data_IF_496927559453
#
_entry.id   IF_496927559453
#
_cell.length_a   1.000
_cell.length_b   1.000
_cell.length_c   1.000
_cell.angle_alpha   90.00
_cell.angle_beta   90.00
_cell.angle_gamma   90.00
#
_symmetry.space_group_name_H-M   'P 1'
#
loop_
_entity.id
_entity.type
_entity.pdbx_description
1 polymer ?
#
# COMPACT_ATOMS: atom_id res chain seq x y z
N UNK A 1 87.74 -38.27 -89.01
CA UNK A 1 87.98 -37.12 -89.67
C UNK A 1 87.53 -35.79 -89.02
N UNK A 2 88.86 -35.17 -88.78
CA UNK A 2 89.03 -33.73 -88.69
C UNK A 2 87.99 -32.93 -87.76
N UNK A 3 87.69 -32.35 -86.94
CA UNK A 3 86.75 -31.05 -86.13
C UNK A 3 87.75 -30.68 -85.18
N UNK A 4 88.22 -29.24 -85.18
CA UNK A 4 88.55 -28.30 -84.43
C UNK A 4 87.87 -27.71 -82.93
N UNK A 5 88.26 -27.72 -82.32
CA UNK A 5 87.74 -26.96 -81.08
C UNK A 5 88.69 -25.67 -80.85
N UNK A 6 86.97 -24.74 -81.07
CA UNK A 6 87.76 -23.00 -80.75
C UNK A 6 87.02 -23.08 -79.08
N UNK A 7 88.30 -22.68 -78.36
CA UNK A 7 87.48 -22.45 -76.74
C UNK A 7 87.50 -20.71 -77.16
N UNK A 8 86.22 -20.39 -76.10
CA UNK A 8 85.80 -19.06 -75.91
C UNK A 8 86.05 -19.11 -74.10
N UNK A 9 86.64 -18.56 -73.97
CA UNK A 9 86.49 -18.08 -72.27
C UNK A 9 85.71 -17.32 -72.21
N UNK A 10 84.31 -17.15 -71.41
CA UNK A 10 83.38 -16.24 -70.89
C UNK A 10 84.32 -16.44 -69.58
N UNK A 11 84.43 -14.81 -68.86
CA UNK A 11 84.82 -14.34 -68.02
C UNK A 11 83.49 -14.12 -67.27
N UNK A 12 83.43 -14.92 -65.87
CA UNK A 12 82.11 -14.92 -65.05
C UNK A 12 82.45 -13.53 -64.17
N UNK A 13 82.08 -12.48 -63.97
CA UNK A 13 81.82 -11.48 -63.14
C UNK A 13 80.72 -12.16 -62.39
N UNK A 14 80.98 -12.52 -60.76
CA UNK A 14 80.08 -12.71 -60.07
C UNK A 14 79.97 -11.29 -58.85
N UNK A 15 78.72 -10.97 -59.60
CA UNK A 15 77.92 -9.92 -58.98
C UNK A 15 77.13 -10.53 -57.45
N UNK A 16 78.36 -10.22 -56.23
CA UNK A 16 77.75 -10.30 -55.10
C UNK A 16 76.59 -9.45 -54.56
N UNK A 17 75.35 -10.00 -54.82
CA UNK A 17 73.85 -9.68 -54.41
C UNK A 17 74.17 -9.62 -53.22
N UNK A 18 74.81 -8.71 -52.08
CA UNK A 18 73.90 -8.87 -50.91
C UNK A 18 72.76 -8.61 -50.35
N UNK A 19 71.90 -9.44 -49.96
CA UNK A 19 70.30 -9.25 -49.65
C UNK A 19 70.55 -8.13 -48.52
N UNK A 20 70.16 -6.66 -48.40
CA UNK A 20 69.84 -5.79 -47.62
C UNK A 20 68.76 -6.29 -46.88
N UNK A 21 68.80 -6.87 -46.14
CA UNK A 21 67.78 -7.81 -45.20
C UNK A 21 67.41 -6.47 -44.39
N UNK A 22 66.40 -6.19 -44.52
CA UNK A 22 65.49 -4.66 -44.11
C UNK A 22 65.10 -5.06 -42.79
N UNK A 23 65.56 -5.41 -41.96
CA UNK A 23 64.98 -5.29 -40.08
C UNK A 23 63.83 -4.20 -40.52
N UNK A 24 62.81 -4.26 -41.12
CA UNK A 24 61.50 -3.70 -40.72
C UNK A 24 61.10 -4.17 -38.74
N UNK A 25 61.75 -2.82 -37.83
CA UNK A 25 60.95 -3.35 -36.53
C UNK A 25 59.66 -2.87 -36.63
N UNK A 26 59.16 -4.44 -35.93
CA UNK A 26 57.99 -4.19 -35.96
C UNK A 26 57.78 -3.36 -35.04
N UNK A 27 57.25 -1.96 -34.98
CA UNK A 27 57.31 -0.86 -34.64
C UNK A 27 56.12 -1.14 -33.95
N UNK A 28 55.44 -0.84 -32.76
CA UNK A 28 53.99 -1.19 -31.90
C UNK A 28 53.44 -0.02 -31.92
N UNK A 29 51.82 -0.01 -32.72
CA UNK A 29 51.14 0.86 -33.05
C UNK A 29 50.00 1.23 -31.13
N UNK A 30 49.65 2.28 -31.02
CA UNK A 30 48.48 2.64 -30.11
C UNK A 30 47.35 2.23 -30.75
N UNK A 31 46.69 0.97 -30.22
CA UNK A 31 45.01 0.51 -30.64
C UNK A 31 44.20 2.00 -30.66
N UNK A 32 44.60 3.06 -30.29
CA UNK A 32 43.35 4.12 -30.05
C UNK A 32 43.56 4.69 -31.43
N UNK A 33 45.40 5.84 -30.99
CA UNK A 33 45.27 6.49 -32.51
C UNK A 33 46.12 6.06 -33.91
N UNK A 34 46.51 4.89 -33.83
CA UNK A 34 47.13 4.31 -34.72
C UNK A 34 48.72 4.69 -34.57
N UNK A 35 49.40 5.52 -33.88
CA UNK A 35 50.44 6.42 -34.44
C UNK A 35 51.44 5.30 -33.36
N UNK A 36 52.71 5.59 -33.75
CA UNK A 36 53.86 4.42 -33.51
C UNK A 36 54.35 4.75 -31.76
N UNK A 37 54.30 4.17 -30.97
CA UNK A 37 54.72 3.54 -29.13
C UNK A 37 55.85 3.88 -29.34
N UNK A 38 56.47 5.16 -28.52
CA UNK A 38 57.97 5.30 -28.61
C UNK A 38 57.83 5.15 -26.58
N UNK A 39 59.02 4.49 -26.66
CA UNK A 39 59.29 4.83 -24.90
C UNK A 39 58.34 3.80 -24.44
N UNK A 40 57.98 4.34 -22.81
CA UNK A 40 56.64 3.42 -21.86
C UNK A 40 55.42 3.45 -22.73
N UNK A 41 54.84 2.30 -22.75
CA UNK A 41 53.11 2.60 -23.10
C UNK A 41 52.45 1.42 -22.02
N UNK A 42 51.21 1.87 -22.37
CA UNK A 42 49.89 0.98 -21.21
C UNK A 42 49.83 -0.41 -22.17
N UNK A 43 49.60 -1.47 -21.65
CA UNK A 43 49.06 -2.67 -21.94
C UNK A 43 47.41 -2.65 -21.34
N UNK A 44 47.04 -2.74 -22.16
CA UNK A 44 45.28 -3.10 -21.38
C UNK A 44 43.92 -4.10 -22.22
N UNK A 45 44.03 -5.34 -21.71
CA UNK A 45 43.12 -5.62 -22.99
C UNK A 45 43.92 -6.55 -23.94
N UNK A 46 45.25 -6.90 -23.97
CA UNK A 46 45.94 -7.00 -25.06
C UNK A 46 46.06 -5.91 -25.83
N UNK A 47 45.52 -4.95 -25.96
CA UNK A 47 45.77 -3.82 -26.46
C UNK A 47 47.09 -2.48 -26.50
N UNK A 48 47.66 -1.73 -27.29
CA UNK A 48 48.77 -0.96 -26.34
C UNK A 48 48.65 0.75 -26.78
N UNK A 49 48.65 1.01 -25.49
CA UNK A 49 48.56 2.26 -25.45
C UNK A 49 49.36 3.59 -25.34
N UNK A 50 48.96 4.78 -25.76
CA UNK A 50 50.30 5.91 -25.54
C UNK A 50 49.49 5.90 -23.73
N UNK A 51 50.29 6.56 -22.84
CA UNK A 51 49.63 7.51 -21.81
C UNK A 51 48.08 8.08 -21.73
N UNK A 52 48.33 8.80 -22.82
CA UNK A 52 47.73 10.47 -22.49
C UNK A 52 46.61 9.48 -23.41
N UNK A 53 46.69 8.19 -24.00
CA UNK A 53 45.50 7.65 -25.33
C UNK A 53 44.65 7.08 -23.86
N UNK A 54 45.27 6.34 -23.14
CA UNK A 54 44.45 5.19 -22.10
C UNK A 54 43.52 6.48 -21.01
N UNK A 55 44.75 7.18 -20.37
CA UNK A 55 44.19 8.03 -19.67
C UNK A 55 42.49 8.61 -20.22
N UNK A 56 42.22 9.34 -21.20
CA UNK A 56 41.64 10.32 -21.84
C UNK A 56 40.51 9.55 -22.48
N UNK A 57 40.73 8.33 -22.68
CA UNK A 57 39.61 7.47 -23.76
C UNK A 57 39.18 5.93 -23.06
N UNK A 58 40.41 5.50 -22.57
CA UNK A 58 40.21 4.19 -22.22
C UNK A 58 39.93 4.05 -20.92
N UNK A 59 40.65 4.66 -19.97
CA UNK A 59 40.80 4.93 -18.43
C UNK A 59 39.16 5.04 -18.20
N UNK A 60 38.90 4.46 -16.92
CA UNK A 60 37.20 4.39 -16.74
C UNK A 60 37.64 5.53 -15.10
N UNK A 61 36.79 6.38 -14.84
CA UNK A 61 36.65 7.52 -14.01
C UNK A 61 35.45 7.64 -12.96
N UNK A 62 35.35 7.41 -11.35
CA UNK A 62 34.55 7.35 -10.41
C UNK A 62 33.52 8.63 -11.10
N UNK A 63 32.83 8.99 -11.20
CA UNK A 63 31.49 9.93 -11.46
C UNK A 63 31.44 10.74 -10.08
N UNK A 64 31.68 9.88 -9.16
CA UNK A 64 31.30 10.79 -7.88
C UNK A 64 32.50 11.07 -6.87
N UNK A 65 33.80 10.55 -6.89
CA UNK A 65 35.17 11.01 -6.28
C UNK A 65 36.11 11.46 -7.59
N UNK A 66 35.42 11.45 -9.25
CA UNK A 66 36.86 11.72 -10.08
C UNK A 66 38.38 11.29 -10.40
N UNK A 67 38.00 10.17 -9.16
CA UNK A 67 39.57 9.52 -9.20
C UNK A 67 39.45 8.31 -10.23
N UNK A 68 40.52 8.01 -10.90
CA UNK A 68 40.34 6.40 -11.59
C UNK A 68 39.85 5.52 -10.75
N UNK A 69 39.25 4.51 -11.65
CA UNK A 69 38.80 3.51 -11.09
C UNK A 69 39.88 2.34 -12.02
N UNK A 70 40.26 1.33 -10.68
CA UNK A 70 41.15 0.50 -11.04
C UNK A 70 40.42 -1.35 -10.39
N UNK A 71 40.57 -1.63 -11.64
CA UNK A 71 39.42 -3.26 -11.16
C UNK A 71 37.88 -3.23 -11.24
N UNK A 72 36.98 -3.63 -10.40
CA UNK A 72 35.86 -3.97 -10.67
C UNK A 72 35.31 -2.49 -10.22
N UNK A 73 33.67 -2.36 -10.93
CA UNK A 73 33.19 -1.41 -10.02
C UNK A 73 31.57 -1.19 -10.89
N UNK A 74 31.23 -0.18 -9.97
CA UNK A 74 29.62 -0.21 -10.12
C UNK A 74 28.89 0.81 -11.51
N UNK A 75 28.14 0.47 -11.83
CA UNK A 75 27.24 1.37 -13.29
C UNK A 75 25.81 1.68 -12.57
N UNK A 76 25.60 3.35 -12.74
CA UNK A 76 23.97 3.26 -12.38
C UNK A 76 24.20 4.71 -13.10
N UNK A 77 22.29 4.38 -13.92
CA UNK A 77 22.00 5.29 -14.51
C UNK A 77 23.58 5.91 -15.67
N UNK A 78 23.99 5.52 -16.42
CA UNK A 78 25.15 5.47 -17.02
C UNK A 78 26.53 5.85 -16.69
N UNK A 79 26.35 6.34 -15.35
CA UNK A 79 27.92 6.66 -14.18
C UNK A 79 28.37 5.63 -14.06
N UNK A 80 29.53 5.41 -13.91
CA UNK A 80 30.58 4.53 -13.18
C UNK A 80 31.04 4.66 -11.65
N UNK A 81 31.49 3.64 -10.98
CA UNK A 81 31.48 4.49 -9.36
C UNK A 81 32.34 3.11 -9.02
N UNK A 82 33.65 4.07 -7.85
CA UNK A 82 34.11 2.75 -6.82
C UNK A 82 33.20 1.84 -6.21
N UNK A 83 33.32 0.60 -5.86
CA UNK A 83 32.45 -0.25 -5.09
C UNK A 83 32.00 0.67 -3.68
N UNK A 84 33.39 1.40 -3.06
CA UNK A 84 32.86 2.40 -1.64
C UNK A 84 32.18 2.93 -1.94
N UNK A 85 31.95 4.26 -2.86
CA UNK A 85 31.69 5.37 -3.44
C UNK A 85 30.03 4.95 -3.99
N UNK A 86 30.24 4.02 -4.62
CA UNK A 86 28.42 3.41 -4.70
C UNK A 86 27.73 3.52 -3.62
N UNK A 87 28.47 1.75 -3.28
CA UNK A 87 27.78 2.04 -1.53
C UNK A 87 27.18 3.01 -0.56
N UNK A 88 28.27 3.74 -0.80
CA UNK A 88 28.19 5.28 0.32
C UNK A 88 26.96 6.22 0.18
N UNK A 89 27.30 6.39 -1.80
CA UNK A 89 26.58 7.89 -2.28
C UNK A 89 25.59 7.43 -3.10
N UNK A 90 24.99 5.95 -3.58
CA UNK A 90 24.19 6.21 -4.50
C UNK A 90 23.53 4.77 -4.60
N UNK A 91 23.92 3.69 -3.49
CA UNK A 91 22.73 2.57 -2.78
C UNK A 91 21.85 3.13 -2.30
N UNK A 92 21.22 2.54 -1.95
CA UNK A 92 19.62 3.11 -1.43
C UNK A 92 20.01 2.59 -0.12
N UNK A 93 19.64 3.28 1.48
CA UNK A 93 19.33 2.84 2.82
C UNK A 93 18.32 2.22 2.72
N UNK A 94 17.89 1.74 3.73
CA UNK A 94 16.35 1.53 4.59
C UNK A 94 16.16 2.91 5.16
N UNK A 95 15.30 3.51 5.45
CA UNK A 95 14.71 4.76 6.20
C UNK A 95 14.61 3.78 7.37
N UNK A 96 14.35 2.98 8.05
CA UNK A 96 14.30 2.36 8.76
C UNK A 96 15.52 1.83 9.86
N UNK A 97 15.74 0.88 9.06
CA UNK A 97 16.72 0.39 9.72
C UNK A 97 18.61 1.03 9.66
N UNK A 98 18.42 2.02 8.04
CA UNK A 98 19.58 2.47 8.21
C UNK A 98 20.73 1.37 6.84
N UNK A 99 20.57 -0.20 6.75
CA UNK A 99 21.38 -0.64 6.64
C UNK A 99 20.54 -0.85 4.50
N UNK A 100 22.08 -1.04 3.90
CA UNK A 100 21.82 -1.47 2.40
C UNK A 100 20.57 -1.91 1.76
N UNK A 101 20.14 -1.36 1.03
CA UNK A 101 19.01 -1.87 0.50
C UNK A 101 19.94 -2.84 -0.51
N UNK A 102 19.50 -4.43 -0.61
CA UNK A 102 19.64 -4.84 -1.64
C UNK A 102 18.44 -5.52 -2.25
N UNK A 103 18.08 -5.38 -3.37
CA UNK A 103 17.21 -5.83 -4.62
C UNK A 103 15.72 -4.89 -4.21
N UNK A 104 14.91 -6.13 -3.77
CA UNK A 104 13.34 -5.18 -4.14
C UNK A 104 13.10 -4.37 -2.64
N UNK A 105 12.21 -3.65 -2.54
CA UNK A 105 12.07 -2.63 -1.49
C UNK A 105 10.74 -1.57 -2.28
N UNK A 106 10.22 -1.64 -0.56
CA UNK A 106 9.32 -0.59 -0.59
C UNK A 106 9.37 1.47 -0.68
N UNK A 107 8.23 2.16 -1.02
CA UNK A 107 8.56 3.40 -1.21
C UNK A 107 7.14 3.79 -0.57
N UNK A 108 7.42 4.83 0.45
CA UNK A 108 6.30 5.15 1.42
C UNK A 108 6.70 6.43 1.36
N UNK A 109 5.94 7.70 1.64
CA UNK A 109 6.01 9.06 1.70
C UNK A 109 7.36 9.53 1.50
N UNK A 110 7.90 9.20 0.04
CA UNK A 110 9.21 9.24 -0.16
C UNK A 110 10.48 8.60 0.41
N UNK A 111 10.31 7.42 1.52
CA UNK A 111 11.01 6.86 2.41
C UNK A 111 11.00 5.91 1.37
N UNK A 112 12.76 4.70 1.62
CA UNK A 112 12.84 3.47 1.03
C UNK A 112 12.72 2.49 2.09
N UNK A 113 12.23 1.62 2.22
CA UNK A 113 12.51 0.52 3.18
C UNK A 113 12.68 -0.97 2.66
N UNK A 114 13.81 -1.69 3.36
CA UNK A 114 13.48 -3.53 3.32
C UNK A 114 11.88 -3.82 2.76
N UNK A 115 12.13 -4.77 2.43
CA UNK A 115 10.28 -5.10 2.60
C UNK A 115 9.87 -5.62 3.86
N UNK A 116 10.94 -6.72 4.63
CA UNK A 116 10.85 -6.84 5.96
C UNK A 116 10.52 -5.84 6.69
N UNK A 117 11.40 -4.47 6.48
CA UNK A 117 11.37 -3.29 7.86
C UNK A 117 9.90 -2.49 7.62
N UNK A 118 9.40 -2.74 5.93
CA UNK A 118 8.31 -2.22 5.54
C UNK A 118 6.75 -2.87 6.73
N UNK A 119 6.97 -4.09 6.37
CA UNK A 119 5.74 -4.86 6.68
C UNK A 119 5.38 -4.93 8.07
N UNK A 120 6.63 -4.99 8.73
CA UNK A 120 7.13 -4.63 10.52
C UNK A 120 6.93 -3.80 11.09
N UNK A 121 7.24 -2.45 10.38
CA UNK A 121 6.97 -0.58 10.93
C UNK A 121 6.12 -0.02 10.40
N UNK A 122 5.96 -0.28 9.63
CA UNK A 122 5.62 0.94 8.76
C UNK A 122 4.26 0.31 7.85
N UNK A 123 3.76 -1.13 8.31
CA UNK A 123 1.92 -0.80 7.30
C UNK A 123 1.46 -1.26 8.95
N UNK A 124 0.43 -0.70 8.32
CA UNK A 124 -0.75 -0.43 9.82
C UNK A 124 -0.80 -1.84 9.95
N UNK A 125 -1.19 -1.95 11.84
CA UNK A 125 -1.60 -3.60 12.19
C UNK A 125 -3.40 -3.59 12.22
N UNK A 126 -3.66 -4.85 12.03
CA UNK A 126 -4.69 -5.12 12.12
C UNK A 126 -5.23 -4.99 13.44
N UNK A 127 -6.45 -4.29 14.01
CA UNK A 127 -6.30 -3.88 15.55
C UNK A 127 -7.28 -5.20 16.01
N UNK A 128 -7.60 -6.15 15.62
CA UNK A 128 -7.87 -7.51 15.69
C UNK A 128 -7.16 -8.63 16.24
N UNK A 129 -6.16 -9.36 14.87
CA UNK A 129 -5.30 -10.34 15.17
C UNK A 129 -3.77 -9.66 15.03
N UNK A 130 -3.69 -8.89 15.89
CA UNK A 130 -2.55 -7.77 15.36
C UNK A 130 -1.01 -7.68 14.19
N UNK A 131 -1.68 -8.39 13.32
CA UNK A 131 -0.99 -9.05 12.22
C UNK A 131 -1.10 -8.03 10.85
N UNK A 132 0.60 -7.29 10.28
CA UNK A 132 0.43 -6.43 9.12
C UNK A 132 -0.51 -6.35 8.31
N UNK A 133 -1.16 -5.59 7.95
CA UNK A 133 -2.27 -5.20 6.57
C UNK A 133 -2.17 -4.82 5.58
N UNK A 134 -1.25 -5.92 4.81
CA UNK A 134 -0.58 -6.09 3.40
C UNK A 134 -2.07 -5.60 2.65
N UNK A 135 -2.48 -6.01 1.91
CA UNK A 135 -3.48 -6.31 1.17
C UNK A 135 -5.12 -5.04 1.24
N UNK A 136 -6.14 -5.27 0.98
CA UNK A 136 -7.34 -5.20 1.16
C UNK A 136 -7.61 -4.83 2.77
N UNK A 137 -8.09 -3.66 3.08
CA UNK A 137 -8.33 -3.94 5.03
C UNK A 137 -9.57 -2.90 4.87
N UNK A 138 -10.30 -2.80 5.98
CA UNK A 138 -11.53 -2.12 6.55
C UNK A 138 -10.76 -1.39 7.66
N UNK A 139 -10.99 0.12 7.37
CA UNK A 139 -11.12 1.33 8.07
C UNK A 139 -12.51 1.82 8.30
N UNK A 140 -12.96 1.28 10.24
CA UNK A 140 -14.41 1.62 10.37
C UNK A 140 -14.45 2.96 10.70
N UNK A 141 -15.65 3.46 11.12
CA UNK A 141 -15.90 5.14 11.16
C UNK A 141 -14.97 5.35 12.78
N UNK A 142 -14.25 4.04 13.62
CA UNK A 142 -13.92 4.36 15.13
C UNK A 142 -12.46 4.33 14.77
N UNK A 143 -12.18 4.47 13.13
CA UNK A 143 -10.36 4.46 12.94
C UNK A 143 -9.86 3.42 13.15
N UNK A 144 -10.45 1.80 13.32
CA UNK A 144 -10.19 0.66 13.66
C UNK A 144 -9.53 -0.11 12.10
N UNK A 145 -8.46 -0.63 12.06
CA UNK A 145 -8.02 -1.33 10.44
C UNK A 145 -7.87 -2.62 11.10
N UNK A 146 -8.46 -3.38 10.11
CA UNK A 146 -8.36 -5.04 10.39
C UNK A 146 -8.53 -5.43 8.95
N UNK A 147 -8.30 -6.45 8.58
CA UNK A 147 -8.75 -7.13 7.57
C UNK A 147 -10.10 -7.88 7.25
N UNK A 148 -10.36 -7.59 5.75
CA UNK A 148 -11.79 -7.65 5.32
C UNK A 148 -12.00 -9.12 5.89
N UNK A 149 -11.48 -10.30 5.92
CA UNK A 149 -12.09 -11.29 6.08
C UNK A 149 -12.71 -11.62 7.85
N UNK A 150 -12.30 -10.41 7.99
CA UNK A 150 -12.62 -10.53 9.82
C UNK A 150 -14.11 -9.94 9.76
N UNK A 151 -14.60 -9.31 8.93
CA UNK A 151 -15.91 -8.87 8.69
C UNK A 151 -16.97 -9.86 8.39
N UNK A 152 -16.31 -10.93 8.02
CA UNK A 152 -16.97 -12.23 7.64
C UNK A 152 -17.26 -12.97 8.24
N UNK A 153 -16.73 -12.93 9.64
CA UNK A 153 -16.53 -13.91 10.50
C UNK A 153 -16.89 -14.07 11.98
N UNK A 154 -17.01 -12.09 12.02
CA UNK A 154 -17.99 -11.55 13.62
C UNK A 154 -18.78 -11.07 13.21
N UNK A 155 -19.52 -10.92 13.61
CA UNK A 155 -21.31 -9.85 13.74
C UNK A 155 -20.67 -8.48 14.01
N UNK A 156 -21.52 -7.49 13.56
CA UNK A 156 -21.61 -6.20 13.80
C UNK A 156 -22.37 -5.84 14.81
N UNK A 157 -22.37 -4.57 15.71
CA UNK A 157 -22.96 -4.60 16.16
C UNK A 157 -24.03 -3.90 16.18
N UNK A 158 -25.30 -3.87 16.06
CA UNK A 158 -26.30 -3.35 15.41
C UNK A 158 -26.77 -1.89 16.18
N UNK A 159 -26.04 -1.23 17.11
CA UNK A 159 -26.03 0.38 17.63
C UNK A 159 -24.84 1.14 16.92
N UNK A 160 -23.88 0.52 17.20
CA UNK A 160 -22.95 1.18 16.81
C UNK A 160 -21.60 0.56 15.34
N UNK A 161 -21.94 -0.21 14.88
CA UNK A 161 -21.24 -0.96 13.41
C UNK A 161 -19.97 -1.54 13.74
N UNK A 162 -19.21 -1.54 15.03
CA UNK A 162 -17.94 -2.32 15.24
C UNK A 162 -18.23 -3.67 14.98
N UNK A 163 -17.58 -4.07 14.90
CA UNK A 163 -17.23 -5.94 14.84
C UNK A 163 -17.35 -6.00 16.59
N UNK A 164 -18.10 -7.11 16.52
CA UNK A 164 -18.20 -8.08 18.09
C UNK A 164 -17.16 -9.14 18.16
N UNK A 165 -15.56 -8.15 18.73
CA UNK A 165 -14.93 -9.28 19.43
C UNK A 165 -13.75 -8.55 20.36
N UNK A 166 -12.77 -9.27 21.56
CA UNK A 166 -12.21 -9.03 22.14
C UNK A 166 -11.55 -7.73 22.37
N UNK A 167 -10.67 -7.70 21.12
CA UNK A 167 -9.96 -6.73 21.17
C UNK A 167 -10.69 -5.09 20.79
N UNK A 168 -11.98 -5.16 19.90
CA UNK A 168 -12.63 -3.90 19.52
C UNK A 168 -13.86 -3.14 20.67
N UNK A 169 -14.58 -4.66 21.04
CA UNK A 169 -15.43 -4.07 21.52
C UNK A 169 -15.85 -4.76 23.37
N UNK A 170 -14.76 -5.82 23.70
CA UNK A 170 -14.67 -6.74 24.84
C UNK A 170 -15.60 -7.66 24.71
N UNK A 171 -16.05 -7.94 23.36
CA UNK A 171 -16.90 -8.88 22.86
C UNK A 171 -18.63 -8.22 23.22
N UNK A 172 -20.05 -9.09 23.44
CA UNK A 172 -20.97 -8.76 23.07
C UNK A 172 -21.58 -9.87 23.14
N UNK A 173 -23.04 -9.45 23.32
CA UNK A 173 -24.01 -10.83 23.33
C UNK A 173 -25.21 -10.68 22.05
N UNK A 174 -25.98 -11.45 21.94
CA UNK A 174 -26.96 -11.88 20.86
C UNK A 174 -27.98 -11.42 21.37
N UNK A 175 -29.07 -10.74 20.90
CA UNK A 175 -30.63 -10.12 21.30
C UNK A 175 -31.38 -11.42 20.82
N UNK A 176 -30.81 -11.88 19.27
CA UNK A 176 -31.20 -12.75 18.82
C UNK A 176 -30.53 -13.01 17.68
N UNK A 177 -30.83 -14.04 16.74
CA UNK A 177 -30.49 -14.87 15.60
C UNK A 177 -29.68 -14.18 14.61
N UNK A 178 -30.09 -12.57 14.66
CA UNK A 178 -29.78 -11.55 13.49
C UNK A 178 -29.35 -10.35 14.03
N UNK A 179 -29.30 -9.85 15.53
CA UNK A 179 -29.37 -8.63 16.16
C UNK A 179 -28.33 -8.87 17.08
N UNK A 180 -26.95 -8.20 17.16
CA UNK A 180 -26.00 -8.45 17.91
C UNK A 180 -25.26 -6.94 18.75
N UNK A 181 -25.86 -7.02 20.15
CA UNK A 181 -24.92 -5.91 20.63
C UNK A 181 -23.44 -5.95 21.60
N UNK A 182 -22.38 -5.30 21.63
CA UNK A 182 -21.24 -4.64 21.81
C UNK A 182 -21.51 -4.26 23.22
N UNK A 183 -20.07 -4.87 24.43
CA UNK A 183 -20.74 -4.31 25.25
C UNK A 183 -20.13 -3.14 25.36
N UNK A 184 -19.45 -2.65 24.58
CA UNK A 184 -19.42 -0.45 24.89
C UNK A 184 -20.64 0.07 24.09
N UNK A 185 -21.96 -0.56 23.95
CA UNK A 185 -22.94 -0.14 23.84
C UNK A 185 -23.93 -0.85 24.84
N UNK A 186 -23.67 -2.07 25.53
CA UNK A 186 -24.24 -2.23 26.27
C UNK A 186 -24.46 -1.26 27.37
N UNK A 187 -23.97 -0.76 27.98
CA UNK A 187 -24.63 0.23 29.20
C UNK A 187 -25.44 1.19 28.74
N UNK A 188 -25.71 1.66 27.72
CA UNK A 188 -27.06 2.48 27.22
C UNK A 188 -28.24 2.16 26.59
N UNK A 189 -28.27 1.11 26.25
CA UNK A 189 -29.01 0.48 25.44
C UNK A 189 -30.77 0.19 26.38
N UNK A 190 -31.92 0.75 25.37
CA UNK A 190 -33.28 0.18 26.26
C UNK A 190 -33.66 -0.88 25.92
N UNK A 191 -34.01 -1.84 27.21
CA UNK A 191 -33.85 -2.41 27.11
C UNK A 191 -35.77 -3.42 28.21
N UNK A 192 -36.06 -2.10 28.84
CA UNK A 192 -37.25 -2.09 29.63
C UNK A 192 -38.38 -1.00 29.67
N UNK A 193 -39.62 -1.43 29.99
CA UNK A 193 -40.78 -0.49 29.44
C UNK A 193 -40.80 0.63 30.63
N UNK A 194 -40.23 0.24 31.79
CA UNK A 194 -39.86 1.74 32.70
C UNK A 194 -39.17 2.36 32.11
N UNK A 195 -38.05 2.34 31.11
CA UNK A 195 -36.74 3.69 30.61
C UNK A 195 -37.81 4.46 29.71
N UNK A 196 -38.97 3.97 28.90
CA UNK A 196 -39.53 4.63 27.52
C UNK A 196 -40.24 5.99 27.75
N UNK A 197 -40.57 6.29 29.13
CA UNK A 197 -41.36 7.14 29.72
C UNK A 197 -40.25 8.63 29.54
N UNK A 198 -39.19 7.90 30.68
CA UNK A 198 -38.22 9.57 30.71
C UNK A 198 -37.59 9.52 29.49
N UNK A 199 -37.22 8.80 28.60
CA UNK A 199 -37.29 9.19 26.73
C UNK A 199 -37.97 9.52 26.49
N UNK A 200 -38.89 9.52 26.08
CA UNK A 200 -40.15 10.36 25.48
C UNK A 200 -40.55 11.88 26.34
N UNK A 201 -40.50 11.99 27.51
CA UNK A 201 -40.39 13.36 27.99
C UNK A 201 -39.35 14.58 27.46
N UNK A 202 -38.08 13.71 27.47
CA UNK A 202 -36.68 14.09 26.66
C UNK A 202 -37.06 14.86 25.17
N UNK A 203 -37.39 13.67 23.98
CA UNK A 203 -37.74 13.87 23.00
C UNK A 203 -38.58 14.67 22.39
N UNK A 204 -40.24 14.94 23.59
CA UNK A 204 -41.33 16.09 23.74
C UNK A 204 -40.73 17.51 23.97
N UNK A 205 -39.73 16.94 24.95
CA UNK A 205 -38.93 19.09 25.08
C UNK A 205 -38.08 19.64 23.98
N UNK A 206 -37.72 18.30 22.98
CA UNK A 206 -36.61 18.92 22.11
C UNK A 206 -37.84 19.09 21.16
N UNK A 207 -38.39 18.30 20.57
CA UNK A 207 -40.24 18.77 19.74
C UNK A 207 -40.57 20.19 20.17
N UNK A 208 -40.97 20.07 21.10
CA UNK A 208 -41.43 21.51 21.50
C UNK A 208 -40.74 22.51 21.36
N UNK A 209 -38.75 22.44 21.60
CA UNK A 209 -37.74 23.50 21.14
C UNK A 209 -37.85 23.78 19.86
N UNK A 210 -38.15 23.19 18.94
CA UNK A 210 -38.36 23.33 17.16
C UNK A 210 -39.58 23.61 16.83
N UNK A 211 -40.73 23.91 17.55
CA UNK A 211 -42.15 24.02 17.60
C UNK A 211 -42.77 23.06 16.57
N UNK A 212 -42.75 22.03 17.32
CA UNK A 212 -43.37 21.14 17.19
C UNK A 212 -44.02 20.38 18.00
N UNK A 213 -45.25 20.96 18.24
CA UNK A 213 -46.42 20.91 19.41
C UNK A 213 -47.39 20.44 19.04
N UNK A 214 -48.55 20.13 19.62
CA UNK A 214 -49.93 19.65 19.61
C UNK A 214 -49.70 17.92 19.47
N UNK A 215 -49.26 17.18 20.12
CA UNK A 215 -48.87 15.91 19.80
C UNK A 215 -49.49 14.92 21.04
N UNK A 216 -50.53 14.02 20.71
CA UNK A 216 -51.01 13.22 21.56
C UNK A 216 -50.37 13.20 23.19
N UNK A 217 -51.61 13.28 24.12
CA UNK A 217 -51.13 13.34 25.35
C UNK A 217 -50.57 11.80 25.95
N UNK A 218 -50.96 10.84 24.94
CA UNK A 218 -50.69 9.52 25.61
C UNK A 218 -50.28 9.13 24.45
N UNK A 219 -49.49 8.54 23.83
CA UNK A 219 -48.47 7.59 22.76
C UNK A 219 -48.43 6.27 23.46
N UNK A 220 -48.81 5.38 23.29
CA UNK A 220 -49.06 3.73 23.44
C UNK A 220 -47.63 3.44 22.57
N UNK A 221 -46.45 3.16 23.50
CA UNK A 221 -45.24 2.68 22.83
C UNK A 221 -45.04 1.02 23.03
N UNK A 222 -44.71 0.37 22.18
CA UNK A 222 -44.39 -0.90 22.44
C UNK A 222 -42.54 -1.61 21.84
N UNK A 223 -41.60 -2.10 22.95
CA UNK A 223 -40.35 -2.19 22.26
C UNK A 223 -41.05 -3.93 21.79
N UNK A 224 -40.28 -3.95 20.45
CA UNK A 224 -40.10 -5.15 20.16
C UNK A 224 -38.86 -5.98 19.95
N UNK A 225 -38.68 -6.90 19.80
CA UNK A 225 -37.47 -7.94 20.04
C UNK A 225 -37.05 -8.13 18.78
N UNK A 226 -37.24 -8.25 17.65
CA UNK A 226 -36.92 -8.40 16.77
C UNK A 226 -37.15 -7.77 15.46
N UNK A 227 -36.43 -7.43 14.09
CA UNK A 227 -36.75 -7.06 13.19
C UNK A 227 -37.81 -7.68 12.31
N UNK A 228 -37.92 -8.87 12.01
CA UNK A 228 -39.21 -9.23 11.10
C UNK A 228 -40.41 -9.47 12.34
N UNK A 229 -40.66 -9.06 13.45
CA UNK A 229 -41.91 -8.62 14.11
C UNK A 229 -42.23 -7.09 13.77
N UNK A 230 -41.21 -6.84 13.82
CA UNK A 230 -41.34 -4.84 13.42
C UNK A 230 -41.86 -5.31 11.92
N UNK A 231 -41.82 -6.10 10.98
CA UNK A 231 -41.71 -5.82 9.54
C UNK A 231 -42.94 -6.32 9.25
N UNK A 232 -43.82 -7.28 10.19
CA UNK A 232 -44.57 -7.73 10.29
C UNK A 232 -45.91 -7.05 10.72
N UNK A 233 -45.47 -5.83 11.76
CA UNK A 233 -46.40 -5.03 12.23
C UNK A 233 -46.62 -4.16 11.00
N UNK A 234 -45.68 -3.58 10.36
CA UNK A 234 -45.71 -2.45 9.04
C UNK A 234 -45.96 -2.74 7.98
N UNK A 235 -46.35 -4.01 7.37
CA UNK A 235 -46.19 -4.82 6.14
C UNK A 235 -45.45 -4.57 5.43
N UNK A 236 -44.34 -3.58 6.11
CA UNK A 236 -42.58 -3.22 5.40
C UNK A 236 -42.01 -4.54 4.77
N UNK A 237 -41.30 -4.57 3.82
CA UNK A 237 -40.43 -5.71 3.56
C UNK A 237 -39.07 -4.97 3.34
N UNK A 238 -38.76 -4.03 4.26
CA UNK A 238 -37.26 -3.25 4.30
C UNK A 238 -36.43 -3.45 5.43
N UNK A 239 -35.39 -4.26 5.30
CA UNK A 239 -34.85 -5.09 6.16
C UNK A 239 -34.03 -4.34 7.25
N UNK A 240 -34.13 -2.82 7.49
CA UNK A 240 -33.41 -2.04 8.10
C UNK A 240 -34.17 -1.64 9.15
N UNK A 241 -35.46 -1.64 9.43
CA UNK A 241 -36.56 -0.73 10.10
C UNK A 241 -36.21 -0.83 11.54
N UNK A 242 -36.32 0.13 12.03
CA UNK A 242 -36.27 0.28 13.71
C UNK A 242 -37.28 0.71 14.55
N UNK A 243 -38.15 1.43 13.71
CA UNK A 243 -39.66 1.69 14.27
C UNK A 243 -40.21 1.57 13.26
N UNK A 244 -41.71 1.38 13.96
CA UNK A 244 -42.79 1.79 13.04
C UNK A 244 -44.21 2.77 13.80
N UNK A 245 -44.49 3.63 13.42
CA UNK A 245 -45.79 3.90 14.01
C UNK A 245 -47.68 3.18 13.44
N UNK A 246 -48.51 2.73 13.91
CA UNK A 246 -49.70 2.54 13.35
C UNK A 246 -50.67 3.85 13.75
N UNK A 247 -50.92 4.47 12.75
CA UNK A 247 -51.99 5.78 12.85
C UNK A 247 -53.31 4.71 12.44
N UNK A 248 -54.65 4.59 12.84
CA UNK A 248 -55.82 3.97 12.37
C UNK A 248 -56.89 5.57 12.73
N UNK A 249 -57.68 5.81 12.08
CA UNK A 249 -58.80 7.24 11.74
C UNK A 249 -59.48 6.55 11.41
N UNK A 250 -60.65 7.42 12.32
CA UNK A 250 -61.96 6.63 12.37
C UNK A 250 -63.00 7.95 11.86
N UNK A 251 -63.67 8.15 10.90
CA UNK A 251 -64.13 8.94 10.52
C UNK A 251 -66.02 8.69 10.26
N UNK A 252 -66.43 9.80 10.66
CA UNK A 252 -68.02 9.43 10.36
C UNK A 252 -68.37 10.65 9.12
N UNK A 253 -69.21 10.85 8.47
CA UNK A 253 -69.70 11.86 7.57
C UNK A 253 -68.46 12.59 7.15
N UNK A 254 -66.91 12.35 7.14
CA UNK A 254 -66.19 12.54 6.41
C UNK A 254 -65.68 13.89 6.97
N UNK A 255 -65.96 13.71 8.69
CA UNK A 255 -65.19 14.19 9.83
C UNK A 255 -64.54 13.12 10.78
N UNK A 256 -63.08 12.99 11.49
CA UNK A 256 -62.73 12.39 12.16
C UNK A 256 -63.21 12.80 13.67
N UNK A 257 -63.68 11.28 14.10
CA UNK A 257 -64.28 11.38 15.01
C UNK A 257 -63.45 10.49 16.54
N UNK A 258 -62.23 9.95 15.70
CA UNK A 258 -61.38 9.19 16.52
C UNK A 258 -59.93 9.05 15.52
N UNK A 259 -58.93 8.37 16.64
CA UNK A 259 -57.52 8.68 16.24
C UNK A 259 -56.89 7.62 17.11
N UNK A 260 -56.13 6.34 16.71
CA UNK A 260 -55.59 5.86 17.37
C UNK A 260 -53.96 6.00 16.90
N UNK A 261 -53.14 6.15 17.58
CA UNK A 261 -51.58 6.05 17.45
C UNK A 261 -50.76 4.84 18.54
N UNK A 262 -49.81 3.90 17.99
CA UNK A 262 -49.50 2.84 18.75
C UNK A 262 -48.00 2.79 17.81
N UNK A 263 -46.53 3.19 18.83
CA UNK A 263 -45.44 3.25 18.56
C UNK A 263 -44.67 2.22 18.68
N UNK A 264 -44.15 1.29 17.80
CA UNK A 264 -43.52 0.02 18.02
C UNK A 264 -41.58 0.15 17.54
N UNK A 265 -41.05 0.35 18.51
CA UNK A 265 -39.41 0.52 18.39
C UNK A 265 -38.71 -1.06 19.00
N UNK A 266 -37.77 -1.05 18.46
CA UNK A 266 -36.62 -2.40 18.30
C UNK A 266 -35.80 -2.08 20.16
N UNK A 267 -36.16 -2.91 20.78
CA UNK A 267 -35.49 -2.91 22.09
C UNK A 267 -34.34 -2.98 21.41
N UNK A 268 -33.27 -2.60 22.73
CA UNK A 268 -31.76 -3.09 22.96
C UNK A 268 -30.87 -1.89 21.84
N UNK A 269 -31.64 -0.92 21.40
CA UNK A 269 -31.01 0.20 20.81
C UNK A 269 -30.86 1.20 21.73
N UNK A 270 -29.53 1.77 21.32
CA UNK A 270 -28.89 3.22 22.61
C UNK A 270 -29.77 3.86 22.45
N UNK A 271 -29.36 4.74 23.87
CA UNK A 271 -30.22 6.04 24.61
C UNK A 271 -30.81 6.44 23.28
N UNK A 272 -29.49 7.17 22.68
CA UNK A 272 -29.35 7.97 21.41
C UNK A 272 -29.57 8.13 19.87
N UNK A 273 -29.76 6.74 19.57
CA UNK A 273 -30.69 6.51 18.67
C UNK A 273 -32.18 5.81 19.18
N UNK A 274 -32.16 5.21 20.29
CA UNK A 274 -33.68 4.94 20.21
C UNK A 274 -34.60 6.77 20.92
N UNK A 275 -33.93 7.74 21.10
CA UNK A 275 -34.73 8.79 21.30
C UNK A 275 -35.05 9.43 19.25
N UNK A 276 -33.97 9.25 18.53
CA UNK A 276 -33.59 9.53 17.28
C UNK A 276 -35.41 8.93 16.57
N UNK A 277 -35.00 7.67 16.86
CA UNK A 277 -35.96 6.51 16.37
C UNK A 277 -37.77 7.44 16.88
N UNK A 278 -37.55 7.89 18.01
CA UNK A 278 -39.01 7.95 18.48
C UNK A 278 -39.24 9.05 18.37
N UNK A 279 -38.31 10.23 17.57
CA UNK A 279 -38.60 11.75 17.33
C UNK A 279 -39.28 11.15 16.09
N UNK A 280 -38.90 10.52 15.28
CA UNK A 280 -39.13 10.09 13.76
C UNK A 280 -40.83 10.02 13.88
N UNK A 281 -40.80 8.56 14.30
CA UNK A 281 -42.37 8.48 14.26
C UNK A 281 -43.13 8.89 14.90
#
# INVERSE_FOLDING_TARGET
>A
MKNNFVLKHILFIKFLIFPLVIILANQKLCDYCNKSLKGQYIIHKNKNYHHSCYDKHIQIYCDQCRMKIDGSYNTSNGKNYHKSCYQQYIQKRCDECGDLIKGIYNIKDGKEYHESCYIEYILPKCDICKLPVEDTYVKDFWGNYYHEYHTKKMPACDNCNRLICDPLTKGGYSVNSDRFICNVCKPDVITKKSEIEPNLREVLVILNSVGISNLPNKIPITLVHSRDELMRLSEHRLGNIQGYTSYEEITLSGKVIDQDYHIYILSNLNKEIFNAVLAHE
#
